data_IF_969092682234
#
_entry.id   IF_969092682234
#
_cell.length_a   1.000
_cell.length_b   1.000
_cell.length_c   1.000
_cell.angle_alpha   90.00
_cell.angle_beta   90.00
_cell.angle_gamma   90.00
#
_symmetry.space_group_name_H-M   'P 1'
#
loop_
_entity.id
_entity.type
_entity.pdbx_description
1 polymer ?
#
# COMPACT_ATOMS: atom_id res chain seq x y z
N UNK A 1 0.25 -6.51 -67.97
CA UNK A 1 1.11 -6.65 -66.36
C UNK A 1 0.69 -5.76 -65.71
N UNK A 2 0.08 -5.60 -64.67
CA UNK A 2 0.22 -4.20 -63.46
C UNK A 2 -0.67 -4.70 -62.81
N UNK A 3 -0.20 -5.55 -61.68
CA UNK A 3 -1.55 -5.98 -60.73
C UNK A 3 -0.54 -6.23 -59.52
N UNK A 4 0.68 -6.33 -59.48
CA UNK A 4 2.01 -6.98 -58.11
C UNK A 4 2.21 -5.61 -57.54
N UNK A 5 2.09 -4.37 -58.12
CA UNK A 5 2.59 -3.32 -57.01
C UNK A 5 1.94 -2.88 -55.95
N UNK A 6 0.99 -2.87 -55.84
CA UNK A 6 0.02 -1.89 -54.89
C UNK A 6 -0.27 -3.01 -53.24
N UNK A 7 0.09 -4.26 -53.79
CA UNK A 7 -0.36 -5.21 -52.62
C UNK A 7 1.19 -5.50 -51.92
N UNK A 8 2.34 -5.31 -52.38
CA UNK A 8 3.45 -5.20 -51.57
C UNK A 8 3.77 -3.81 -51.22
N UNK A 9 3.36 -2.91 -51.42
CA UNK A 9 3.48 -1.85 -50.90
C UNK A 9 2.78 -1.49 -49.45
N UNK A 10 1.10 -2.30 -49.38
CA UNK A 10 0.75 -2.30 -48.33
C UNK A 10 1.25 -3.07 -47.21
N UNK A 11 1.60 -4.65 -47.76
CA UNK A 11 2.20 -5.29 -46.70
C UNK A 11 3.66 -4.50 -46.08
N UNK A 12 4.49 -3.79 -46.88
CA UNK A 12 5.52 -2.71 -46.46
C UNK A 12 5.05 -1.79 -45.52
N UNK A 13 3.83 -0.95 -45.48
CA UNK A 13 3.57 0.03 -44.90
C UNK A 13 2.90 -0.55 -43.59
N UNK A 14 2.24 -1.43 -43.43
CA UNK A 14 1.79 -2.57 -42.50
C UNK A 14 3.27 -2.87 -41.61
N UNK A 15 4.13 -3.65 -42.00
CA UNK A 15 5.17 -3.71 -41.50
C UNK A 15 6.26 -2.88 -40.56
N UNK A 16 5.95 -1.50 -41.79
CA UNK A 16 6.38 -0.13 -40.90
C UNK A 16 5.75 0.21 -40.31
N UNK A 17 4.28 0.47 -39.87
CA UNK A 17 3.60 1.14 -38.69
C UNK A 17 3.91 0.30 -37.77
N UNK A 18 3.74 -0.95 -37.59
CA UNK A 18 3.74 -2.09 -36.50
C UNK A 18 4.97 -2.07 -35.77
N UNK A 19 6.53 -2.01 -36.70
CA UNK A 19 7.54 -1.77 -35.80
C UNK A 19 8.03 -0.57 -35.69
N UNK A 20 7.45 0.63 -35.96
CA UNK A 20 7.53 1.55 -35.08
C UNK A 20 7.12 1.63 -33.71
N UNK A 21 5.34 0.82 -33.74
CA UNK A 21 5.17 0.64 -32.35
C UNK A 21 5.39 0.16 -31.32
N UNK A 22 6.63 -0.95 -31.24
CA UNK A 22 7.03 -1.07 -30.85
C UNK A 22 8.18 -1.00 -30.39
N UNK A 23 8.86 -0.25 -30.84
CA UNK A 23 10.57 0.72 -29.90
C UNK A 23 10.05 1.59 -29.50
N UNK A 24 8.79 2.47 -29.49
CA UNK A 24 8.41 3.17 -28.59
C UNK A 24 8.22 2.92 -27.15
N UNK A 25 7.98 2.03 -26.87
CA UNK A 25 7.43 0.81 -25.27
C UNK A 25 9.30 1.68 -25.09
N UNK A 26 9.36 2.38 -24.23
CA UNK A 26 10.28 2.67 -23.19
C UNK A 26 9.95 2.18 -22.11
N UNK A 27 10.03 1.10 -21.59
CA UNK A 27 10.35 0.72 -20.37
C UNK A 27 10.83 1.70 -19.23
N UNK A 28 9.80 2.84 -19.06
CA UNK A 28 10.51 3.53 -17.57
C UNK A 28 11.46 2.84 -16.75
N UNK A 29 12.35 3.19 -16.13
CA UNK A 29 13.09 2.41 -14.83
C UNK A 29 12.40 2.48 -13.72
N UNK A 30 11.93 0.99 -13.04
CA UNK A 30 11.22 1.11 -12.12
C UNK A 30 12.07 1.76 -11.04
N UNK A 31 11.63 2.83 -10.70
CA UNK A 31 11.96 3.44 -9.89
C UNK A 31 11.81 2.52 -8.32
N UNK A 32 13.17 1.85 -7.51
CA UNK A 32 13.04 1.24 -6.53
C UNK A 32 12.05 1.77 -5.39
N UNK A 33 11.11 2.21 -5.56
CA UNK A 33 9.81 2.46 -4.72
C UNK A 33 9.80 1.51 -3.43
N UNK A 34 10.27 1.57 -2.23
CA UNK A 34 10.37 1.19 -1.46
C UNK A 34 9.20 1.48 -0.43
N UNK A 35 8.39 0.54 -0.51
CA UNK A 35 7.01 0.71 0.54
C UNK A 35 6.72 0.27 1.59
N UNK A 36 6.39 0.39 2.61
CA UNK A 36 5.93 0.14 3.83
C UNK A 36 4.10 -0.73 4.06
N UNK A 37 4.03 -1.84 4.48
CA UNK A 37 2.62 -2.25 4.42
C UNK A 37 2.67 -2.75 5.78
N UNK A 38 1.69 -1.84 6.38
CA UNK A 38 1.15 -2.10 7.97
C UNK A 38 0.01 -2.49 7.73
N UNK A 39 -0.94 -3.25 8.77
CA UNK A 39 -2.54 -3.90 8.52
C UNK A 39 -2.53 -3.90 10.10
N UNK A 40 -3.69 -3.17 10.35
CA UNK A 40 -4.28 -3.09 11.86
C UNK A 40 -5.70 -3.84 11.54
N UNK A 41 -5.49 -4.76 13.26
CA UNK A 41 -6.86 -5.64 13.13
C UNK A 41 -6.87 -5.51 14.63
N UNK A 42 -8.11 -5.81 15.36
CA UNK A 42 -8.52 -6.12 16.58
C UNK A 42 -7.47 -7.22 16.99
N UNK A 43 -7.65 -7.84 18.43
CA UNK A 43 -7.17 -8.60 18.60
C UNK A 43 -7.75 -10.43 18.39
N UNK A 44 -9.15 -10.48 17.81
CA UNK A 44 -9.51 -11.00 17.04
C UNK A 44 -8.82 -11.06 15.47
N UNK A 45 -8.28 -10.88 15.39
CA UNK A 45 -7.66 -10.41 13.98
C UNK A 45 -8.54 -9.93 12.58
N UNK A 46 -9.96 -9.45 13.28
CA UNK A 46 -11.05 -8.77 12.56
C UNK A 46 -10.10 -7.49 11.99
N UNK A 47 -9.94 -6.98 10.78
CA UNK A 47 -9.10 -5.76 10.46
C UNK A 47 -10.03 -4.59 10.74
N UNK A 48 -9.57 -3.53 11.27
CA UNK A 48 -10.06 -2.04 11.14
C UNK A 48 -9.80 -1.09 9.79
N UNK A 49 -11.06 -1.26 8.60
CA UNK A 49 -11.04 -0.52 7.55
C UNK A 49 -11.51 0.92 7.46
N UNK A 50 -11.16 1.52 6.15
CA UNK A 50 -11.48 3.05 6.71
C UNK A 50 -11.03 3.84 7.80
N UNK A 51 -10.37 3.13 8.85
CA UNK A 51 -9.46 3.47 9.57
C UNK A 51 -8.63 4.86 9.42
N UNK A 52 -9.26 6.29 9.84
CA UNK A 52 -8.29 7.33 9.46
C UNK A 52 -6.67 7.21 11.11
N UNK A 53 -5.73 7.63 9.94
CA UNK A 53 -4.13 7.47 10.51
C UNK A 53 -3.10 8.33 10.68
N UNK A 54 -2.54 8.66 11.06
CA UNK A 54 -1.36 9.75 10.87
C UNK A 54 -0.13 8.38 10.76
N UNK A 55 0.82 8.80 9.41
CA UNK A 55 2.17 7.81 9.62
C UNK A 55 3.12 9.29 10.23
N UNK A 56 3.51 9.04 11.01
CA UNK A 56 4.72 9.60 11.34
C UNK A 56 6.17 9.58 10.80
N UNK A 57 6.92 10.38 10.43
CA UNK A 57 8.54 10.54 9.88
C UNK A 57 9.00 10.65 10.59
N UNK A 58 10.78 10.19 10.57
CA UNK A 58 11.83 10.84 11.34
C UNK A 58 12.17 12.49 11.81
N UNK A 59 11.48 13.26 10.69
CA UNK A 59 11.71 14.68 10.55
C UNK A 59 10.44 15.99 11.15
N UNK A 60 10.04 14.76 11.64
CA UNK A 60 8.85 15.64 12.40
C UNK A 60 7.69 15.74 11.12
N UNK A 61 7.85 15.61 10.21
CA UNK A 61 6.59 14.84 8.88
C UNK A 61 5.71 14.08 9.09
N UNK A 62 4.86 14.24 8.53
CA UNK A 62 3.09 13.46 9.33
C UNK A 62 2.31 13.78 7.65
N UNK A 63 1.90 12.68 7.82
CA UNK A 63 0.96 12.02 6.34
C UNK A 63 -0.31 11.64 6.77
N UNK A 64 -1.45 11.60 6.27
CA UNK A 64 -2.89 11.33 6.44
C UNK A 64 -3.35 10.32 6.10
N UNK A 65 -3.45 8.59 6.72
CA UNK A 65 -4.07 7.85 5.57
C UNK A 65 -4.97 7.56 5.74
N UNK A 66 -5.90 6.44 5.11
CA UNK A 66 -7.03 5.69 5.43
C UNK A 66 -6.82 4.79 5.29
N UNK A 67 -7.11 3.27 6.18
CA UNK A 67 -7.04 2.32 5.35
C UNK A 67 -7.71 1.31 4.90
N UNK A 68 -7.67 0.37 4.12
CA UNK A 68 -8.28 -0.29 3.16
C UNK A 68 -9.36 -0.73 3.92
N UNK A 69 -9.96 -1.91 3.08
CA UNK A 69 -10.85 -3.21 3.70
C UNK A 69 -10.05 -4.00 4.20
N UNK A 70 -8.68 -4.56 4.38
CA UNK A 70 -7.82 -5.52 4.85
C UNK A 70 -7.46 -4.99 6.19
N UNK A 71 -8.06 -3.55 6.53
CA UNK A 71 -6.70 -2.55 7.72
C UNK A 71 -5.61 -2.47 6.92
N UNK A 72 -5.18 -2.39 5.93
CA UNK A 72 -3.69 -2.22 5.20
C UNK A 72 -3.70 -0.48 4.81
N UNK A 73 -2.58 -0.22 5.28
CA UNK A 73 -1.98 1.09 4.57
C UNK A 73 -0.34 0.91 3.71
N UNK A 74 -0.49 1.56 2.65
CA UNK A 74 0.59 1.68 1.78
C UNK A 74 1.08 2.75 1.99
N UNK A 75 2.74 2.99 2.27
CA UNK A 75 3.28 3.97 2.55
C UNK A 75 4.31 4.17 1.76
N UNK A 76 4.39 5.09 0.49
CA UNK A 76 6.06 5.08 -0.04
C UNK A 76 7.04 5.85 0.97
N UNK A 77 8.02 4.68 0.86
CA UNK A 77 9.18 5.71 1.29
C UNK A 77 9.93 7.42 1.23
N UNK A 78 10.35 6.70 -0.35
CA UNK A 78 11.06 7.91 -1.17
C UNK A 78 12.36 8.19 -0.34
N UNK A 79 12.90 7.09 0.36
CA UNK A 79 14.44 7.53 0.99
C UNK A 79 14.07 8.07 2.41
N UNK A 80 12.29 8.33 2.89
CA UNK A 80 11.86 8.73 4.81
C UNK A 80 11.94 7.70 5.26
N UNK A 81 11.82 7.63 6.74
CA UNK A 81 12.07 6.44 7.52
C UNK A 81 10.88 6.53 8.04
N UNK A 82 10.18 5.93 8.10
CA UNK A 82 8.62 5.87 8.70
C UNK A 82 9.17 5.39 10.67
N UNK A 83 8.40 6.28 11.91
CA UNK A 83 8.71 5.80 12.81
C UNK A 83 7.35 5.66 14.04
N UNK A 84 6.60 6.07 13.09
CA UNK A 84 5.51 4.88 13.98
C UNK A 84 4.12 5.58 13.21
N UNK A 85 2.71 4.76 13.51
CA UNK A 85 1.65 5.42 13.27
C UNK A 85 0.68 5.49 14.35
N UNK A 86 -0.35 6.55 13.86
CA UNK A 86 -1.30 6.70 14.75
C UNK A 86 -2.56 6.77 14.15
N UNK A 87 -3.37 5.86 15.08
CA UNK A 87 -4.77 5.56 14.50
C UNK A 87 -5.70 6.48 15.29
N UNK A 88 -6.54 7.04 14.80
CA UNK A 88 -7.50 7.85 15.24
C UNK A 88 -8.77 6.56 15.53
N UNK A 89 -9.34 6.65 16.78
CA UNK A 89 -10.99 6.11 16.71
C UNK A 89 -12.07 6.91 17.27
N UNK A 90 -11.73 8.52 17.67
CA UNK A 90 -12.76 9.46 17.74
C UNK A 90 -13.86 9.04 17.86
N UNK A 91 -13.99 9.29 16.14
CA UNK A 91 -15.34 8.92 15.79
C UNK A 91 -15.60 7.78 14.70
N UNK A 92 -14.51 6.88 15.31
CA UNK A 92 -14.58 5.50 14.16
C UNK A 92 -15.83 4.68 14.63
N UNK A 93 -16.82 4.45 13.75
CA UNK A 93 -17.46 3.26 13.97
C UNK A 93 -17.01 2.35 12.73
N UNK A 94 -16.63 0.98 12.80
CA UNK A 94 -16.23 -0.08 11.99
C UNK A 94 -17.26 -0.55 11.12
N UNK A 95 -17.20 -0.38 10.22
CA UNK A 95 -18.38 0.26 9.02
C UNK A 95 -17.93 -1.49 8.59
N UNK A 96 -17.00 -2.14 8.81
CA UNK A 96 -17.10 -3.56 7.99
C UNK A 96 -15.26 -3.94 8.25
N UNK A 97 -14.77 -5.65 8.71
CA UNK A 97 -13.79 -5.89 8.45
C UNK A 97 -14.02 -7.27 8.78
N UNK A 98 -12.49 -7.78 7.58
CA UNK A 98 -11.95 -8.71 7.47
C UNK A 98 -11.35 -9.61 8.43
N UNK A 99 -11.49 -10.99 8.34
CA UNK A 99 -10.56 -11.66 9.24
C UNK A 99 -9.12 -11.82 8.51
N UNK A 100 -8.02 -11.19 9.25
CA UNK A 100 -6.83 -11.82 8.91
C UNK A 100 -6.30 -13.06 9.23
N UNK A 101 -5.56 -13.84 8.75
CA UNK A 101 -4.66 -15.03 8.80
C UNK A 101 -3.75 -14.40 9.62
N UNK A 102 -3.21 -14.73 10.62
CA UNK A 102 -1.79 -14.26 11.33
C UNK A 102 -0.74 -15.02 10.61
N UNK A 103 -0.98 -16.17 9.92
CA UNK A 103 0.54 -16.65 8.96
C UNK A 103 0.69 -16.18 7.96
N UNK A 104 -0.48 -14.74 7.58
CA UNK A 104 0.40 -14.10 6.61
C UNK A 104 1.51 -12.89 6.66
N UNK A 105 1.39 -12.35 7.81
CA UNK A 105 2.54 -11.54 8.47
C UNK A 105 3.70 -12.39 9.27
N UNK A 106 4.51 -11.75 8.52
CA UNK A 106 5.57 -11.94 9.12
C UNK A 106 6.09 -11.36 10.30
N UNK A 107 5.68 -10.44 10.98
CA UNK A 107 5.49 -9.52 12.06
C UNK A 107 4.21 -9.33 12.33
N UNK A 108 4.00 -9.55 13.71
CA UNK A 108 2.64 -9.27 14.51
C UNK A 108 2.77 -8.80 15.83
N UNK A 109 2.49 -7.39 15.80
CA UNK A 109 2.56 -6.39 17.21
C UNK A 109 1.57 -5.99 17.97
N UNK A 110 1.01 -6.66 19.00
CA UNK A 110 0.04 -6.28 19.99
C UNK A 110 0.68 -5.30 20.82
N UNK A 111 -0.52 -4.22 20.67
CA UNK A 111 -0.40 -3.32 21.47
C UNK A 111 -1.26 -3.05 22.67
N UNK A 112 -0.87 -3.39 23.91
CA UNK A 112 -1.38 -3.23 25.32
C UNK A 112 -2.22 -2.42 25.87
N UNK A 113 -1.72 -1.22 25.47
CA UNK A 113 -1.93 0.22 26.08
C UNK A 113 -3.41 0.65 25.65
N UNK A 114 -3.89 1.20 26.54
CA UNK A 114 -5.39 1.92 26.36
C UNK A 114 -5.09 3.34 25.12
N UNK A 115 -5.99 3.39 25.06
CA UNK A 115 -6.10 4.92 23.52
C UNK A 115 -6.11 5.85 24.29
N UNK A 116 -4.65 6.74 24.20
CA UNK A 116 -5.13 8.03 24.76
C UNK A 116 -5.79 9.29 24.31
N UNK A 117 -7.06 9.65 24.67
CA UNK A 117 -8.16 10.07 24.01
C UNK A 117 -8.45 9.59 22.36
N UNK A 118 -8.59 8.38 22.19
CA UNK A 118 -9.23 7.81 21.21
C UNK A 118 -8.10 7.60 20.20
N UNK A 119 -6.79 7.81 20.61
CA UNK A 119 -5.92 7.43 19.40
C UNK A 119 -5.27 6.44 20.41
N UNK A 120 -4.57 5.51 19.03
CA UNK A 120 -3.35 4.88 19.59
C UNK A 120 -2.72 4.85 18.51
N UNK A 121 -1.38 5.33 19.38
CA UNK A 121 0.10 5.40 18.66
C UNK A 121 0.73 4.22 19.01
N UNK A 122 1.56 3.61 17.69
CA UNK A 122 1.85 2.64 17.87
C UNK A 122 3.41 2.35 16.79
N UNK A 123 4.39 2.47 17.54
CA UNK A 123 6.03 2.34 17.20
C UNK A 123 5.93 1.37 16.07
N UNK A 124 5.93 1.62 14.50
CA UNK A 124 5.94 0.57 13.37
C UNK A 124 7.59 0.06 13.34
N UNK A 125 7.61 -1.25 13.93
CA UNK A 125 9.35 -1.41 13.75
C UNK A 125 9.50 -1.56 12.27
N UNK A 126 10.73 -0.60 11.56
CA UNK A 126 11.02 -0.29 10.91
C UNK A 126 12.00 -1.19 10.30
N UNK A 127 11.75 -2.62 10.49
CA UNK A 127 12.51 -3.60 9.38
C UNK A 127 12.13 -3.73 7.77
N UNK A 128 12.28 -2.53 7.24
CA UNK A 128 11.82 -2.31 5.35
C UNK A 128 12.02 -3.41 4.97
N UNK A 129 10.70 -4.22 4.56
CA UNK A 129 10.79 -5.02 3.30
C UNK A 129 9.32 -5.94 3.41
N UNK A 130 8.69 -5.40 4.63
CA UNK A 130 7.67 -7.23 5.52
C UNK A 130 6.46 -6.53 5.58
N UNK A 131 5.63 -7.40 5.57
CA UNK A 131 4.14 -7.54 5.93
C UNK A 131 4.38 -7.13 7.50
N UNK A 132 3.90 -6.32 7.97
CA UNK A 132 3.18 -6.21 9.52
C UNK A 132 1.46 -6.28 9.85
N UNK A 133 1.20 -6.92 10.97
CA UNK A 133 0.23 -6.85 11.11
C UNK A 133 0.21 -6.03 13.24
N UNK A 134 -0.43 -5.33 13.41
CA UNK A 134 -0.78 -4.42 14.55
C UNK A 134 -2.16 -4.77 15.31
N UNK A 135 -2.01 -5.26 16.28
CA UNK A 135 -3.13 -6.02 16.63
C UNK A 135 -3.52 -5.31 18.23
N UNK A 136 -4.53 -4.36 18.11
CA UNK A 136 -5.14 -3.58 18.90
C UNK A 136 -5.97 -3.80 19.90
N UNK A 137 -6.19 -3.89 20.92
CA UNK A 137 -7.17 -3.89 21.98
C UNK A 137 -8.57 -3.06 21.54
N UNK A 138 -9.49 -4.24 21.48
CA UNK A 138 -11.16 -3.57 21.22
C UNK A 138 -11.30 -2.41 21.98
N UNK A 139 -11.63 -1.43 21.30
CA UNK A 139 -12.33 -0.51 21.65
C UNK A 139 -13.55 -0.91 21.67
N UNK A 140 -14.61 -1.39 22.75
CA UNK A 140 -15.56 -1.27 23.35
C UNK A 140 -16.54 -0.35 23.37
#
# INVERSE_FOLDING_TARGET
>A
MCGYSARAAFFLAVALTVGVCVAACKTAPRADTHFVHTFVADMFHISYGALPCTVHFEHAEHETYRTDINGRITVPLGGRRVIGVSYDFTQYQRPSGRLLARKDFLHVVAVRDAPHDGKYAVEVPVHVTRTCLILLPRKI
#
